data_IF_101009918129
#
_entry.id   IF_101009918129
#
_cell.length_a   1.000
_cell.length_b   1.000
_cell.length_c   1.000
_cell.angle_alpha   90.00
_cell.angle_beta   90.00
_cell.angle_gamma   90.00
#
_symmetry.space_group_name_H-M   'P 1'
#
loop_
_entity.id
_entity.type
_entity.pdbx_description
1 polymer ?
#
# COMPACT_ATOMS: atom_id res chain seq x y z
N UNK A 1 44.86 5.80 36.15
CA UNK A 1 43.89 6.39 35.82
C UNK A 1 42.33 5.84 35.41
N UNK A 2 43.13 4.30 34.94
CA UNK A 2 41.77 3.59 34.53
C UNK A 2 40.92 2.45 35.59
N UNK A 3 41.74 2.58 36.68
CA UNK A 3 40.82 1.15 37.76
C UNK A 3 39.72 2.27 38.35
N UNK A 4 40.11 3.15 38.44
CA UNK A 4 38.71 3.90 39.53
C UNK A 4 37.84 4.63 38.48
N UNK A 5 37.71 4.70 36.48
CA UNK A 5 36.97 5.01 35.96
C UNK A 5 36.24 3.23 36.11
N UNK A 6 36.49 2.33 35.49
CA UNK A 6 36.03 1.14 35.47
C UNK A 6 35.38 0.89 37.03
N UNK A 7 35.62 0.94 38.15
CA UNK A 7 35.09 0.87 38.99
C UNK A 7 33.25 1.82 39.51
N UNK A 8 34.04 2.93 39.31
CA UNK A 8 32.54 4.03 38.76
C UNK A 8 31.78 3.49 37.89
N UNK A 9 32.23 2.90 36.73
CA UNK A 9 31.25 2.51 35.42
C UNK A 9 30.54 1.16 36.46
N UNK A 10 31.38 0.53 36.82
CA UNK A 10 30.18 -0.64 36.89
C UNK A 10 30.10 -0.42 38.76
N UNK A 11 29.70 0.43 39.33
CA UNK A 11 28.87 0.45 40.35
C UNK A 11 27.67 1.28 39.52
N UNK A 12 27.81 2.22 38.78
CA UNK A 12 26.81 2.86 37.82
C UNK A 12 25.70 1.87 37.38
N UNK A 13 26.42 0.91 36.71
CA UNK A 13 25.34 -0.39 35.84
C UNK A 13 25.11 -1.13 37.11
N UNK A 14 25.71 -1.65 38.04
CA UNK A 14 24.93 -2.30 39.14
C UNK A 14 23.73 -1.53 39.69
N UNK A 15 23.90 -0.47 39.91
CA UNK A 15 22.69 0.54 40.33
C UNK A 15 21.68 1.22 39.44
N UNK A 16 22.02 1.08 37.89
CA UNK A 16 20.93 1.42 36.93
C UNK A 16 20.13 0.00 36.69
N UNK A 17 21.27 -1.54 36.65
CA UNK A 17 20.26 -2.87 36.48
C UNK A 17 19.61 -3.25 37.88
N UNK A 18 19.67 -2.15 39.30
CA UNK A 18 19.23 -2.74 40.42
C UNK A 18 18.02 -2.16 40.27
N UNK A 19 17.63 -0.96 39.74
CA UNK A 19 16.41 0.08 39.73
C UNK A 19 15.34 -0.73 38.20
N UNK A 20 14.71 -1.73 38.93
CA UNK A 20 13.96 -2.29 38.03
C UNK A 20 12.52 -1.47 37.38
N UNK A 21 12.51 -0.38 38.03
CA UNK A 21 11.66 0.24 37.30
C UNK A 21 11.98 0.87 35.78
N UNK A 22 12.99 1.76 35.76
CA UNK A 22 13.80 2.27 34.57
C UNK A 22 14.38 1.35 33.96
N UNK A 23 14.78 -0.11 33.93
CA UNK A 23 15.28 -1.08 33.93
C UNK A 23 13.92 -1.55 32.86
N UNK A 24 12.68 -1.74 33.18
CA UNK A 24 11.66 -2.55 32.69
C UNK A 24 11.63 -0.91 31.65
N UNK A 25 11.29 -0.10 32.04
CA UNK A 25 10.85 0.97 31.57
C UNK A 25 11.77 1.03 29.84
N UNK A 26 13.00 1.11 29.83
CA UNK A 26 13.71 1.14 28.95
C UNK A 26 13.76 -0.82 28.06
N UNK A 27 13.65 -0.95 28.37
CA UNK A 27 13.02 -2.79 27.69
C UNK A 27 11.67 -2.70 27.66
N UNK A 28 10.95 -2.08 27.58
CA UNK A 28 9.81 -1.71 27.41
C UNK A 28 9.75 -0.99 26.46
N UNK A 29 10.46 -0.03 25.96
CA UNK A 29 9.97 1.00 24.95
C UNK A 29 11.40 0.56 23.77
N UNK A 30 12.66 -0.54 24.40
CA UNK A 30 13.51 -1.23 22.87
C UNK A 30 12.47 -2.48 22.20
N UNK A 31 11.37 -2.92 22.75
CA UNK A 31 11.20 -3.85 22.60
C UNK A 31 9.69 -3.82 22.33
N UNK A 32 8.80 -3.17 22.90
CA UNK A 32 7.52 -2.75 22.47
C UNK A 32 7.13 -1.82 21.19
N UNK A 33 8.06 -0.83 21.47
CA UNK A 33 7.70 -0.05 19.92
C UNK A 33 8.24 -0.41 19.06
N UNK A 34 9.20 -1.36 18.65
CA UNK A 34 9.80 -1.90 17.34
C UNK A 34 8.15 -3.51 17.06
N UNK A 35 7.51 -4.20 17.61
CA UNK A 35 6.81 -5.23 17.85
C UNK A 35 5.40 -4.27 17.02
N UNK A 36 5.17 -2.92 18.26
CA UNK A 36 3.74 -2.19 17.66
C UNK A 36 4.06 -1.79 16.11
N UNK A 37 5.42 -1.17 16.08
CA UNK A 37 5.30 -0.81 14.40
C UNK A 37 5.28 -1.66 13.26
N UNK A 38 5.93 -2.84 13.81
CA UNK A 38 5.74 -4.28 12.66
C UNK A 38 4.34 -4.59 12.64
N UNK A 39 3.52 -4.56 13.48
CA UNK A 39 2.20 -5.07 14.16
C UNK A 39 1.31 -3.77 12.80
N UNK A 40 1.48 -2.77 13.25
CA UNK A 40 1.11 -1.22 12.61
C UNK A 40 1.43 -1.35 10.97
N UNK A 41 2.41 -2.10 10.54
CA UNK A 41 3.10 -2.06 9.11
C UNK A 41 2.13 -3.24 8.82
N UNK A 42 1.97 -4.01 9.40
CA UNK A 42 1.39 -5.51 9.01
C UNK A 42 -0.47 -5.19 8.54
N UNK A 43 -0.96 -4.66 9.94
CA UNK A 43 -2.56 -3.89 9.33
C UNK A 43 -2.39 -3.12 8.03
N UNK A 44 -1.26 -2.44 7.95
CA UNK A 44 -1.55 -1.32 6.74
C UNK A 44 -1.32 -1.73 5.46
N UNK A 45 -0.45 -3.03 5.65
CA UNK A 45 -0.76 -3.58 4.52
C UNK A 45 -1.96 -4.79 4.47
N UNK A 46 -2.27 -5.38 5.52
CA UNK A 46 -3.29 -6.04 5.01
C UNK A 46 -4.67 -4.78 4.71
N UNK A 47 -4.80 -3.70 5.42
CA UNK A 47 -5.71 -2.88 4.66
C UNK A 47 -5.32 -2.44 2.96
N UNK A 48 -4.44 -2.03 2.87
CA UNK A 48 -4.18 -1.84 1.25
C UNK A 48 -3.99 -3.00 0.39
N UNK A 49 -3.94 -4.27 0.70
CA UNK A 49 -4.30 -6.11 0.13
C UNK A 49 -5.73 -5.76 -0.36
N UNK A 50 -6.56 -5.36 1.25
CA UNK A 50 -7.78 -6.07 1.53
C UNK A 50 -8.65 -5.20 0.27
N UNK A 51 -8.03 -4.20 0.26
CA UNK A 51 -9.02 -2.81 -0.46
C UNK A 51 -9.00 -3.46 -2.43
N UNK A 52 -8.83 -5.06 -2.09
CA UNK A 52 -9.36 -5.82 -3.63
C UNK A 52 -10.79 -6.38 -3.66
N UNK A 53 -11.32 -6.27 -2.48
CA UNK A 53 -12.88 -6.44 -2.51
C UNK A 53 -13.29 -5.21 -2.49
N UNK A 54 -13.15 -4.04 -2.71
CA UNK A 54 -14.03 -3.26 -2.84
C UNK A 54 -15.69 -3.61 -4.32
N UNK A 55 -16.52 -3.38 -3.74
CA UNK A 55 -17.43 -4.44 -4.92
C UNK A 55 -18.04 -3.24 -5.72
N UNK A 56 -17.14 -3.36 -6.62
CA UNK A 56 -17.96 -2.53 -7.97
C UNK A 56 -19.40 -3.07 -8.78
N UNK A 57 -20.19 -1.90 -8.56
CA UNK A 57 -21.54 -2.05 -9.34
C UNK A 57 -21.24 -1.82 -10.70
N UNK A 58 -21.91 -2.65 -11.67
CA UNK A 58 -21.87 -2.50 -12.71
C UNK A 58 -23.40 -2.61 -13.69
N UNK A 59 -23.84 -1.18 -13.75
CA UNK A 59 -25.18 -1.20 -14.22
C UNK A 59 -25.75 -1.67 -16.17
N UNK A 60 -26.25 -2.02 -16.28
CA UNK A 60 -26.74 -2.92 -17.43
C UNK A 60 -25.32 -3.62 -17.92
N UNK A 61 -24.81 -4.93 -17.18
CA UNK A 61 -24.42 -6.00 -17.89
C UNK A 61 -24.47 -6.79 -18.77
N UNK A 62 -25.39 -6.90 -18.94
CA UNK A 62 -26.09 -7.71 -19.90
C UNK A 62 -26.02 -7.15 -21.56
N UNK A 63 -25.67 -5.88 -21.66
CA UNK A 63 -25.21 -5.24 -22.79
C UNK A 63 -23.82 -5.12 -23.02
N UNK A 64 -22.88 -5.45 -22.39
CA UNK A 64 -21.13 -6.03 -22.63
C UNK A 64 -20.41 -7.47 -21.62
N UNK A 65 -21.67 -8.60 -22.60
CA UNK A 65 -20.88 -9.67 -21.82
C UNK A 65 -19.25 -9.79 -21.76
N UNK A 66 -18.47 -9.38 -23.30
CA UNK A 66 -17.09 -9.63 -23.15
C UNK A 66 -16.42 -8.41 -22.49
N UNK A 67 -16.79 -7.33 -22.00
CA UNK A 67 -16.48 -6.59 -21.08
C UNK A 67 -17.02 -7.07 -19.71
N UNK A 68 -17.76 -7.88 -19.21
CA UNK A 68 -17.85 -8.28 -17.98
C UNK A 68 -16.73 -9.58 -17.79
N UNK A 69 -16.64 -10.50 -18.68
CA UNK A 69 -15.83 -11.95 -18.85
C UNK A 69 -14.59 -11.06 -18.45
N UNK A 70 -14.09 -10.22 -19.52
CA UNK A 70 -12.46 -9.41 -18.79
C UNK A 70 -12.56 -8.57 -17.91
N UNK A 71 -13.18 -8.22 -17.16
CA UNK A 71 -13.29 -7.22 -16.28
C UNK A 71 -13.11 -8.27 -15.12
N UNK A 72 -13.83 -9.64 -14.92
CA UNK A 72 -13.54 -11.17 -13.77
C UNK A 72 -12.50 -11.65 -14.14
N UNK A 73 -11.91 -11.78 -15.51
CA UNK A 73 -10.46 -12.45 -15.59
C UNK A 73 -9.37 -11.76 -15.43
N UNK A 74 -9.48 -10.00 -15.01
CA UNK A 74 -8.53 -9.12 -14.10
C UNK A 74 -8.99 -8.98 -12.31
N UNK A 75 -9.52 -9.84 -12.22
CA UNK A 75 -9.94 -9.77 -10.74
C UNK A 75 -10.89 -8.65 -10.22
N UNK A 76 -11.32 -7.95 -11.03
CA UNK A 76 -12.30 -7.16 -10.39
C UNK A 76 -13.92 -7.71 -10.64
N UNK A 77 -14.05 -8.09 -9.19
CA UNK A 77 -15.53 -8.78 -8.78
C UNK A 77 -16.81 -7.45 -8.47
N UNK A 78 -17.57 -7.92 -9.66
CA UNK A 78 -19.08 -7.35 -9.66
C UNK A 78 -19.68 -7.71 -8.98
N UNK A 79 -20.68 -6.69 -7.86
CA UNK A 79 -21.84 -7.13 -7.43
C UNK A 79 -23.18 -6.54 -7.88
N UNK A 80 -24.27 -7.28 -8.00
CA UNK A 80 -25.42 -7.69 -8.83
C UNK A 80 -26.20 -6.62 -7.75
N UNK A 81 -26.05 -6.63 -6.28
CA UNK A 81 -26.56 -5.85 -5.06
C UNK A 81 -26.04 -4.53 -5.10
N UNK A 82 -27.31 -3.56 -5.25
CA UNK A 82 -27.23 -2.03 -5.75
C UNK A 82 -26.95 -1.63 -4.04
N UNK A 83 -27.19 -2.63 -2.53
CA UNK A 83 -27.74 -2.45 -1.54
C UNK A 83 -25.54 -2.49 -0.90
N UNK A 84 -24.56 -3.38 -1.13
CA UNK A 84 -23.75 -3.38 -0.63
C UNK A 84 -22.37 -2.19 -0.99
N UNK A 85 -22.50 -1.80 -2.12
CA UNK A 85 -21.00 -1.19 -2.55
C UNK A 85 -21.36 0.19 -3.60
N UNK A 86 -21.44 1.25 -3.00
CA UNK A 86 -21.45 2.60 -3.69
C UNK A 86 -20.52 3.58 -3.96
N UNK A 87 -19.45 2.93 -4.00
CA UNK A 87 -18.17 3.24 -3.88
C UNK A 87 -17.89 3.34 -5.16
N UNK A 88 -18.00 2.43 -6.44
CA UNK A 88 -17.63 2.71 -7.47
C UNK A 88 -18.59 2.25 -8.46
N UNK A 89 -18.92 2.90 -9.29
CA UNK A 89 -20.22 2.46 -10.29
C UNK A 89 -19.76 2.12 -12.02
N UNK A 90 -19.91 1.43 -12.58
CA UNK A 90 -19.48 1.34 -14.34
C UNK A 90 -21.14 1.55 -14.68
N UNK A 91 -21.25 2.43 -15.32
CA UNK A 91 -22.49 2.15 -16.50
C UNK A 91 -21.90 1.89 -17.73
N UNK A 92 -22.51 1.01 -18.35
CA UNK A 92 -22.83 0.88 -19.80
C UNK A 92 -23.74 1.50 -20.46
N UNK A 93 -23.79 1.71 -21.72
CA UNK A 93 -24.80 2.59 -22.58
C UNK A 93 -25.43 1.66 -23.17
N UNK A 94 -26.55 2.16 -23.31
CA UNK A 94 -27.74 1.06 -24.03
C UNK A 94 -27.18 0.83 -25.55
N UNK A 95 -26.68 1.87 -26.01
CA UNK A 95 -25.79 1.32 -27.73
C UNK A 95 -24.73 1.20 -27.54
N UNK A 96 -23.77 0.76 -25.98
CA UNK A 96 -22.38 -0.33 -26.35
C UNK A 96 -22.40 -1.27 -27.34
N UNK A 97 -23.56 -2.16 -27.23
CA UNK A 97 -23.44 -3.65 -28.10
C UNK A 97 -23.18 -2.88 -29.75
N UNK A 98 -24.40 -2.23 -30.20
CA UNK A 98 -24.75 -1.82 -31.24
C UNK A 98 -23.39 -0.48 -31.95
N UNK A 99 -22.67 0.00 -31.22
CA UNK A 99 -21.12 0.91 -30.93
C UNK A 99 -20.21 -0.25 -31.00
N UNK A 100 -19.95 -1.27 -30.26
CA UNK A 100 -19.18 -2.21 -30.73
C UNK A 100 -19.47 -2.71 -31.71
N UNK A 101 -20.46 -3.30 -32.52
CA UNK A 101 -20.90 -4.16 -33.88
C UNK A 101 -20.06 -3.08 -34.94
N UNK A 102 -20.25 -1.71 -35.07
CA UNK A 102 -20.09 -0.91 -35.98
C UNK A 102 -18.38 -0.87 -35.84
N UNK A 103 -17.63 -1.05 -35.09
CA UNK A 103 -16.46 -0.30 -34.97
C UNK A 103 -16.14 1.06 -34.38
N UNK A 104 -17.10 1.43 -33.80
CA UNK A 104 -17.53 3.17 -33.39
C UNK A 104 -16.83 2.86 -31.88
N UNK A 105 -15.98 3.84 -31.21
CA UNK A 105 -15.97 3.71 -29.82
C UNK A 105 -17.34 3.82 -28.79
N UNK A 106 -17.52 2.94 -27.75
CA UNK A 106 -18.53 2.93 -26.95
C UNK A 106 -18.38 3.66 -25.73
N UNK A 107 -19.39 4.08 -25.21
CA UNK A 107 -19.47 4.61 -23.81
C UNK A 107 -19.73 3.83 -23.13
N UNK A 108 -18.32 4.02 -21.77
CA UNK A 108 -18.98 3.55 -20.94
C UNK A 108 -18.06 4.52 -19.77
N UNK A 109 -19.28 4.80 -18.61
CA UNK A 109 -18.82 6.24 -17.48
C UNK A 109 -18.72 5.14 -16.59
N UNK A 110 -17.36 5.69 -15.75
CA UNK A 110 -17.26 5.29 -14.06
C UNK A 110 -17.49 6.26 -13.26
N UNK A 111 -18.08 6.16 -12.50
CA UNK A 111 -18.58 6.68 -11.41
C UNK A 111 -18.03 6.58 -10.08
N UNK A 112 -16.96 7.42 -9.42
CA UNK A 112 -17.27 7.08 -8.17
C UNK A 112 -16.66 8.18 -7.22
N UNK A 113 -16.70 8.34 -6.15
CA UNK A 113 -16.52 9.31 -5.06
C UNK A 113 -14.69 9.40 -5.01
N UNK A 114 -14.31 10.84 -5.55
CA UNK A 114 -12.91 10.72 -5.84
C UNK A 114 -11.90 11.44 -4.01
N UNK A 115 -13.41 11.76 -3.42
CA UNK A 115 -12.62 12.27 -2.15
C UNK A 115 -12.04 11.30 -1.13
N UNK A 116 -12.20 9.89 -1.27
CA UNK A 116 -12.48 8.76 -0.42
C UNK A 116 -11.16 8.45 -1.05
N UNK A 117 -10.20 8.39 -0.04
CA UNK A 117 -8.24 7.81 -0.31
C UNK A 117 -8.33 6.62 -0.14
N UNK A 118 -9.32 5.88 0.41
CA UNK A 118 -8.92 4.47 0.29
C UNK A 118 -9.38 3.93 -1.35
N UNK A 119 -10.40 4.41 -1.86
CA UNK A 119 -11.08 3.95 -3.55
C UNK A 119 -9.90 4.77 -4.14
N UNK A 120 -8.82 5.29 -4.21
CA UNK A 120 -8.19 5.81 -5.58
C UNK A 120 -7.50 5.03 -5.72
N UNK A 121 -6.95 3.93 -5.11
CA UNK A 121 -6.40 2.50 -6.09
C UNK A 121 -7.23 1.78 -6.25
N UNK A 122 -8.45 1.54 -6.36
CA UNK A 122 -9.47 0.93 -6.79
C UNK A 122 -10.11 1.44 -7.99
N UNK A 123 -9.53 2.62 -7.90
CA UNK A 123 -10.46 4.04 -8.78
C UNK A 123 -9.58 4.12 -10.48
N UNK A 124 -8.27 4.02 -9.59
CA UNK A 124 -7.17 4.03 -11.02
C UNK A 124 -6.88 2.70 -11.37
N UNK A 125 -7.03 1.14 -10.63
CA UNK A 125 -7.12 -0.10 -11.34
C UNK A 125 -7.89 -0.13 -12.24
N UNK A 126 -9.57 0.29 -11.68
CA UNK A 126 -10.40 0.09 -12.71
C UNK A 126 -10.22 0.77 -13.80
N UNK A 127 -10.15 1.91 -13.59
CA UNK A 127 -9.97 2.85 -15.09
C UNK A 127 -8.47 2.45 -16.12
N UNK A 128 -7.57 1.87 -15.32
CA UNK A 128 -6.62 1.30 -16.04
C UNK A 128 -6.81 -0.26 -16.86
N UNK A 129 -7.74 -0.96 -16.28
CA UNK A 129 -8.00 -2.35 -16.58
C UNK A 129 -9.25 -1.79 -17.85
N UNK A 130 -9.90 -0.81 -17.84
CA UNK A 130 -11.34 -0.17 -18.98
C UNK A 130 -10.13 0.24 -19.92
N UNK A 131 -9.20 0.89 -20.14
CA UNK A 131 -8.20 1.54 -20.99
C UNK A 131 -7.12 0.30 -21.46
N UNK A 132 -7.17 -1.27 -20.75
CA UNK A 132 -6.58 -1.96 -21.15
C UNK A 132 -7.21 -2.85 -21.69
N UNK A 133 -8.85 -3.31 -21.75
CA UNK A 133 -9.70 -3.75 -22.94
C UNK A 133 -10.31 -2.87 -23.72
N UNK A 134 -10.14 -1.62 -23.97
CA UNK A 134 -10.04 -0.59 -25.42
C UNK A 134 -8.58 -0.83 -25.92
N UNK A 135 -8.05 -1.19 -25.34
CA UNK A 135 -6.81 -1.02 -26.19
C UNK A 135 -6.47 -2.37 -26.71
N UNK A 136 -6.86 -3.69 -26.34
CA UNK A 136 -7.44 -4.81 -26.73
C UNK A 136 -8.08 -5.00 -27.86
N UNK A 137 -9.12 -4.71 -27.29
CA UNK A 137 -10.48 -4.32 -28.42
C UNK A 137 -9.98 -3.42 -29.84
N UNK A 138 -9.21 -2.06 -29.81
CA UNK A 138 -7.99 -1.23 -30.68
C UNK A 138 -7.33 -2.39 -31.67
N UNK A 139 -6.51 -3.21 -31.10
CA UNK A 139 -5.54 -3.86 -31.64
C UNK A 139 -6.43 -5.15 -32.15
N UNK A 140 -7.44 -5.62 -31.95
CA UNK A 140 -8.00 -7.12 -32.42
C UNK A 140 -9.05 -6.21 -33.61
N UNK A 141 -9.28 -5.00 -33.78
CA UNK A 141 -10.14 -4.08 -34.59
C UNK A 141 -8.73 -3.89 -36.07
N UNK A 142 -7.70 -3.59 -35.63
CA UNK A 142 -6.44 -3.30 -36.37
C UNK A 142 -6.18 -4.80 -37.37
N UNK A 143 -6.25 -5.78 -36.52
CA UNK A 143 -6.22 -7.18 -37.00
C UNK A 143 -6.82 -7.30 -38.54
N UNK A 144 -8.22 -7.12 -37.61
CA UNK A 144 -9.30 -7.64 -38.78
C UNK A 144 -9.24 -7.06 -40.03
N UNK A 145 -8.59 -5.68 -39.81
CA UNK A 145 -7.99 -5.02 -40.93
C UNK A 145 -6.99 -5.27 -41.73
N UNK A 146 -6.32 -6.24 -41.57
CA UNK A 146 -4.71 -6.23 -41.81
C UNK A 146 -3.61 -5.66 -41.54
N UNK A 147 -3.86 -4.35 -40.18
CA UNK A 147 -2.98 -3.56 -40.24
C UNK A 147 -2.58 -3.76 -38.85
N UNK A 148 -1.21 -3.91 -38.76
CA UNK A 148 -0.05 -4.58 -37.72
C UNK A 148 -0.77 -3.70 -36.45
N UNK A 149 -1.23 -4.35 -35.63
CA UNK A 149 -1.53 -3.05 -33.98
C UNK A 149 -0.37 -2.39 -33.09
N UNK A 150 1.44 -3.03 -33.91
CA UNK A 150 2.16 -2.34 -33.36
C UNK A 150 2.36 -0.77 -33.80
N UNK A 151 1.70 -0.19 -34.98
CA UNK A 151 1.81 1.19 -35.17
C UNK A 151 1.39 1.82 -34.38
N UNK A 152 0.28 1.65 -33.79
CA UNK A 152 -0.44 2.00 -32.74
C UNK A 152 0.53 2.70 -31.65
N UNK A 153 1.58 1.60 -31.22
CA UNK A 153 3.21 2.11 -30.29
C UNK A 153 4.08 2.80 -30.73
N UNK A 154 4.52 3.91 -30.93
CA UNK A 154 5.30 4.69 -31.49
C UNK A 154 6.98 4.30 -30.79
N UNK A 155 6.64 4.10 -29.15
CA UNK A 155 7.87 3.59 -28.09
C UNK A 155 7.44 2.71 -27.82
N UNK A 156 8.88 1.65 -27.45
CA UNK A 156 8.66 1.16 -26.55
C UNK A 156 9.62 0.53 -25.72
N UNK A 157 9.14 1.07 -24.55
CA UNK A 157 9.56 1.62 -23.44
C UNK A 157 9.87 0.49 -22.13
N UNK A 158 10.85 -0.19 -22.28
CA UNK A 158 11.37 -1.02 -21.27
C UNK A 158 12.02 -0.34 -19.79
N UNK A 159 10.93 -0.47 -19.03
CA UNK A 159 11.33 -0.15 -17.92
C UNK A 159 12.75 -1.10 -17.38
N UNK A 160 13.58 -0.65 -16.83
CA UNK A 160 14.82 -1.76 -16.31
C UNK A 160 15.10 -1.01 -15.05
N UNK A 161 13.99 -1.80 -14.24
CA UNK A 161 14.42 -1.56 -12.64
C UNK A 161 15.97 -2.24 -12.06
N UNK A 162 16.63 -1.65 -11.69
CA UNK A 162 17.93 -2.20 -11.04
C UNK A 162 17.89 -2.02 -9.68
N UNK A 163 16.65 -1.53 -8.90
CA UNK A 163 16.54 -2.02 -7.62
C UNK A 163 16.64 -3.18 -7.57
N UNK A 164 17.75 -3.91 -6.62
CA UNK A 164 17.90 -5.51 -6.01
C UNK A 164 16.89 -5.72 -5.17
N UNK A 165 16.36 -6.86 -4.92
CA UNK A 165 15.32 -6.98 -3.57
C UNK A 165 16.00 -6.90 -2.75
N UNK A 166 17.26 -6.93 -2.48
CA UNK A 166 18.27 -6.04 -1.16
C UNK A 166 17.76 -4.77 -0.96
N UNK A 167 18.03 -4.05 -2.20
CA UNK A 167 17.90 -2.89 -1.77
C UNK A 167 16.15 -2.02 -1.11
N UNK A 168 14.75 -2.87 -1.72
CA UNK A 168 14.07 -2.97 -1.27
C UNK A 168 14.06 -3.20 0.25
N UNK A 169 14.58 -4.14 0.54
CA UNK A 169 14.95 -4.90 1.67
C UNK A 169 15.47 -4.00 3.17
N UNK A 170 16.51 -3.31 2.75
CA UNK A 170 17.68 -2.38 2.99
C UNK A 170 16.90 -1.03 3.35
N UNK A 171 15.93 -1.00 2.43
CA UNK A 171 15.00 0.98 2.76
C UNK A 171 14.21 0.25 3.85
N UNK A 172 13.54 -0.77 3.95
CA UNK A 172 12.80 -0.86 5.31
C UNK A 172 13.31 -1.39 6.71
N UNK A 173 14.66 -2.29 6.25
CA UNK A 173 15.45 -2.65 7.62
C UNK A 173 16.34 -1.03 7.98
N UNK A 174 16.35 -0.47 7.13
CA UNK A 174 16.38 0.82 7.46
C UNK A 174 15.94 2.00 8.27
N UNK A 175 14.69 1.92 8.53
CA UNK A 175 13.66 1.98 8.84
C UNK A 175 13.43 2.06 10.40
N UNK A 176 13.58 0.90 10.39
CA UNK A 176 13.42 0.13 11.52
C UNK A 176 14.96 -0.43 12.58
N UNK A 177 16.13 -0.05 11.92
CA UNK A 177 16.94 0.26 12.54
C UNK A 177 17.49 1.95 13.24
N UNK A 178 16.62 3.18 12.20
CA UNK A 178 16.10 4.16 12.72
C UNK A 178 15.16 4.23 13.64
N UNK A 179 14.28 3.66 14.14
CA UNK A 179 13.24 3.75 15.22
C UNK A 179 13.53 2.71 16.49
N UNK A 180 14.27 1.62 16.35
CA UNK A 180 15.52 1.23 16.99
C UNK A 180 16.41 2.02 17.98
N UNK A 181 16.94 3.04 17.07
CA UNK A 181 17.73 4.00 17.66
C UNK A 181 17.37 4.83 18.28
N UNK A 182 16.20 5.31 17.67
CA UNK A 182 15.26 6.45 18.20
C UNK A 182 14.53 6.49 19.32
N UNK A 183 14.64 4.76 19.77
CA UNK A 183 13.47 4.25 21.04
C UNK A 183 14.84 3.79 22.20
N UNK A 184 16.06 3.78 21.50
CA UNK A 184 17.05 3.59 22.51
C UNK A 184 17.53 5.30 23.21
N UNK A 185 17.37 5.90 22.14
CA UNK A 185 17.82 7.31 22.93
C UNK A 185 17.07 7.85 23.79
N UNK A 186 15.34 7.93 23.50
CA UNK A 186 14.39 8.14 24.46
C UNK A 186 14.36 7.71 25.88
N UNK A 187 14.77 6.14 25.73
CA UNK A 187 15.18 5.12 27.06
C UNK A 187 15.80 6.21 27.75
N UNK A 188 17.43 6.53 26.87
CA UNK A 188 18.18 6.86 27.50
C UNK A 188 18.25 7.83 28.06
N UNK A 189 17.01 9.02 27.47
CA UNK A 189 17.09 10.54 27.97
C UNK A 189 16.31 10.43 29.17
N UNK A 190 14.81 9.79 28.86
CA UNK A 190 14.37 9.04 30.36
C UNK A 190 15.23 8.69 31.75
N UNK A 191 16.12 7.66 31.74
CA UNK A 191 17.04 7.44 32.42
C UNK A 191 17.93 8.45 33.08
N UNK A 192 18.39 9.64 32.14
CA UNK A 192 19.10 10.64 32.49
C UNK A 192 18.54 11.96 33.02
N UNK A 193 17.10 11.93 32.61
CA UNK A 193 16.42 13.11 33.51
C UNK A 193 15.56 12.24 35.02
N UNK A 194 15.83 10.93 35.53
CA UNK A 194 15.27 10.55 36.47
C UNK A 194 16.56 10.66 37.28
N UNK A 195 17.98 10.27 37.04
CA UNK A 195 18.91 10.54 37.39
C UNK A 195 19.16 12.09 38.12
N UNK A 196 18.96 12.94 37.62
CA UNK A 196 19.15 14.01 37.47
C UNK A 196 18.21 14.72 38.23
N UNK A 197 17.37 14.61 38.01
CA UNK A 197 16.12 14.99 39.34
C UNK A 197 16.16 14.46 40.18
N UNK A 198 16.44 13.36 40.63
CA UNK A 198 16.29 12.47 42.17
C UNK A 198 17.87 13.04 42.77
N UNK A 199 18.96 13.91 42.17
CA UNK A 199 20.08 14.11 42.80
C UNK A 199 19.58 15.51 43.28
N UNK A 200 18.85 16.34 43.17
CA UNK A 200 18.34 17.91 43.74
C UNK A 200 16.96 17.59 44.39
N UNK A 201 16.51 16.47 44.76
CA UNK A 201 15.91 16.39 45.93
C UNK A 201 16.06 16.00 47.54
N UNK A 202 17.87 15.20 47.65
CA UNK A 202 18.18 14.76 48.42
C UNK A 202 19.34 16.26 48.65
#
# INVERSE_FOLDING_TARGET
MNSRFFSLLRKELVDAARDKRSVMAGLYYAIFVPIFMAAMIMLLIDQITSAEDLGITISNADAAPDLIAFLDNQGIRHSDDKSESKAIEIIIGDSYAEQMRRADPAEVILIADGSEENLQSAIRRTQRTLQNYSAEMAGLRLIARGINPRIMNSLNVKMQDQSSSESKGGQLIGMIILFMLLSIFVSGMNLAIDTSAGERER
#
